data_IF_274467618621
#
_entry.id   IF_274467618621
#
_cell.length_a   1.000
_cell.length_b   1.000
_cell.length_c   1.000
_cell.angle_alpha   90.00
_cell.angle_beta   90.00
_cell.angle_gamma   90.00
#
_symmetry.space_group_name_H-M   'P 1'
#
loop_
_entity.id
_entity.type
_entity.pdbx_description
1 polymer ?
#
# COMPACT_ATOMS: atom_id res chain seq x y z
N UNK A 1 36.43 0.91 -7.89
CA UNK A 1 35.02 0.46 -6.98
C UNK A 1 35.51 -1.04 -6.53
N UNK A 2 35.04 -1.75 -5.96
CA UNK A 2 34.71 -3.27 -5.58
C UNK A 2 33.26 -3.35 -5.10
N UNK A 3 32.55 -4.28 -5.51
CA UNK A 3 31.38 -5.13 -4.87
C UNK A 3 31.47 -6.06 -4.43
N UNK A 4 30.80 -6.37 -2.90
CA UNK A 4 31.13 -7.74 -2.35
C UNK A 4 29.48 -8.27 -2.44
N UNK A 5 29.42 -9.18 -2.78
CA UNK A 5 28.49 -9.84 -3.19
C UNK A 5 28.40 -11.62 -2.67
N UNK A 6 27.80 -12.18 -3.05
CA UNK A 6 27.32 -13.86 -2.41
C UNK A 6 26.17 -14.69 -3.57
N UNK A 7 26.80 -16.04 -3.25
CA UNK A 7 25.85 -16.33 -4.24
C UNK A 7 24.57 -17.42 -3.94
N UNK A 8 24.62 -16.83 -2.32
CA UNK A 8 23.12 -17.23 -1.87
C UNK A 8 22.09 -17.05 -2.81
N UNK A 9 21.08 -17.85 -2.65
CA UNK A 9 19.37 -17.15 -2.96
C UNK A 9 18.83 -16.52 -2.21
N UNK A 10 18.63 -14.71 -2.37
CA UNK A 10 17.98 -14.29 -1.52
C UNK A 10 16.30 -14.84 -1.30
N UNK A 11 15.74 -15.32 -0.14
CA UNK A 11 14.19 -15.53 -0.01
C UNK A 11 13.39 -14.25 0.12
N UNK A 12 13.92 -13.84 0.36
CA UNK A 12 13.04 -11.98 1.04
C UNK A 12 14.17 -10.94 1.26
N UNK A 13 13.04 -10.04 -0.33
CA UNK A 13 13.90 -9.15 -0.22
C UNK A 13 13.28 -7.96 0.31
N UNK A 14 14.02 -7.22 1.76
CA UNK A 14 14.14 -6.49 2.28
C UNK A 14 15.33 -5.00 2.06
N UNK A 15 14.83 -3.78 2.19
CA UNK A 15 15.26 -2.62 1.82
C UNK A 15 15.31 -2.00 3.85
N UNK A 16 16.41 -1.26 3.75
CA UNK A 16 15.99 -0.59 4.92
C UNK A 16 15.26 0.46 5.09
N UNK A 17 14.66 0.40 6.49
CA UNK A 17 13.79 1.62 6.77
C UNK A 17 14.40 2.85 6.77
N UNK A 18 13.38 4.00 6.29
CA UNK A 18 13.73 5.35 6.64
C UNK A 18 13.04 5.60 7.55
N UNK A 19 13.42 6.52 7.96
CA UNK A 19 12.66 7.17 9.36
C UNK A 19 13.30 8.75 9.65
N UNK A 20 12.50 9.65 9.96
CA UNK A 20 12.98 11.10 10.44
C UNK A 20 12.12 11.51 11.44
N UNK A 21 12.18 12.41 12.22
CA UNK A 21 11.64 13.13 13.44
C UNK A 21 11.26 14.28 13.34
N UNK A 22 9.99 14.26 13.94
CA UNK A 22 9.28 15.76 13.50
C UNK A 22 8.55 15.62 15.00
N UNK A 23 9.15 17.38 15.48
CA UNK A 23 9.05 17.59 17.15
C UNK A 23 8.82 16.01 17.87
N UNK A 24 10.64 15.59 18.25
CA UNK A 24 10.82 14.74 18.61
C UNK A 24 9.88 13.69 18.72
N UNK A 25 9.00 13.23 17.27
CA UNK A 25 7.95 11.89 16.97
C UNK A 25 8.67 11.55 15.97
N UNK A 26 9.07 9.93 15.93
CA UNK A 26 9.29 9.38 14.56
C UNK A 26 8.37 9.37 13.55
N UNK A 27 8.73 9.73 12.45
CA UNK A 27 7.26 9.29 11.22
C UNK A 27 8.61 8.64 10.52
N UNK A 28 7.66 7.19 9.78
CA UNK A 28 8.33 6.86 8.62
C UNK A 28 7.88 7.28 7.29
N UNK A 29 9.18 7.51 6.56
CA UNK A 29 9.41 7.20 5.15
C UNK A 29 9.41 6.21 4.69
N UNK A 30 10.27 5.17 4.77
CA UNK A 30 10.44 3.91 4.07
C UNK A 30 9.67 3.17 5.45
N UNK A 31 8.89 2.16 5.19
CA UNK A 31 8.50 0.92 6.10
C UNK A 31 8.85 -0.20 5.47
N UNK A 32 10.12 -0.75 5.62
CA UNK A 32 10.77 -2.23 5.89
C UNK A 32 11.17 -3.11 6.48
N UNK A 33 13.01 -3.13 6.59
CA UNK A 33 12.92 -3.94 7.53
C UNK A 33 13.25 -3.84 9.32
N UNK A 34 12.77 -4.11 10.50
CA UNK A 34 12.53 -4.63 11.47
C UNK A 34 11.05 -3.91 11.47
N UNK A 35 10.31 -2.86 10.86
CA UNK A 35 9.18 -2.56 10.80
C UNK A 35 8.05 -3.31 9.87
N UNK A 36 8.23 -3.60 9.09
CA UNK A 36 7.14 -4.56 8.43
C UNK A 36 7.46 -6.06 8.77
N UNK A 37 6.29 -7.00 8.40
CA UNK A 37 5.33 -6.78 8.57
C UNK A 37 4.28 -6.49 9.97
N UNK A 38 4.96 -5.65 10.29
CA UNK A 38 4.34 -5.58 12.11
C UNK A 38 3.08 -4.94 11.44
N UNK A 39 1.70 -5.33 12.24
CA UNK A 39 0.39 -4.60 11.94
C UNK A 39 0.25 -3.04 12.78
N UNK A 40 -0.70 -2.59 11.59
CA UNK A 40 -1.56 -1.56 12.43
C UNK A 40 -2.43 -1.05 12.84
N UNK A 41 -2.93 -1.44 14.02
CA UNK A 41 -4.46 -1.52 14.60
C UNK A 41 -4.82 -0.64 14.55
N UNK A 42 -6.33 -0.62 14.15
CA UNK A 42 -6.92 0.45 14.23
C UNK A 42 -8.18 0.22 15.46
N UNK A 43 -9.11 1.40 15.86
CA UNK A 43 -10.22 0.98 16.62
C UNK A 43 -11.60 0.34 15.79
N UNK A 44 -11.36 0.83 14.53
CA UNK A 44 -12.86 0.51 13.97
C UNK A 44 -12.97 -1.19 13.84
N UNK A 45 -14.36 -1.39 13.49
CA UNK A 45 -14.87 -2.15 13.73
C UNK A 45 -14.86 -2.89 12.50
N UNK A 46 -13.59 -3.10 11.23
CA UNK A 46 -13.48 -3.51 10.20
C UNK A 46 -14.03 -5.21 10.27
N UNK A 47 -14.11 -6.13 8.87
CA UNK A 47 -14.52 -7.17 9.28
C UNK A 47 -14.27 -7.72 7.79
N UNK A 48 -13.53 -9.24 7.52
CA UNK A 48 -12.91 -9.44 6.56
C UNK A 48 -11.58 -9.40 5.94
N UNK A 49 -10.97 -9.84 4.92
CA UNK A 49 -9.78 -10.02 4.39
C UNK A 49 -9.63 -9.56 3.25
N UNK A 50 -8.37 -8.72 3.13
CA UNK A 50 -8.22 -7.10 1.74
C UNK A 50 -7.32 -7.57 1.67
N UNK A 51 -6.74 -7.48 0.17
CA UNK A 51 -5.32 -6.83 0.12
C UNK A 51 -5.54 -5.89 -1.28
N UNK A 52 -4.31 -4.83 -0.74
CA UNK A 52 -4.72 -3.90 -1.51
C UNK A 52 -2.89 -3.63 -1.85
N UNK A 53 -2.97 -3.32 -3.22
CA UNK A 53 -1.54 -3.64 -3.87
C UNK A 53 -0.53 -2.83 -3.96
N UNK A 54 -1.39 -1.48 -3.59
CA UNK A 54 -0.26 0.02 -3.68
C UNK A 54 -0.78 0.81 -5.12
N UNK A 55 0.26 1.39 -5.25
CA UNK A 55 0.62 2.42 -6.53
C UNK A 55 1.58 1.87 -7.18
N UNK A 56 2.22 2.54 -8.34
CA UNK A 56 2.76 2.14 -9.07
C UNK A 56 4.31 2.51 -8.97
N UNK A 57 4.79 3.60 -8.25
CA UNK A 57 6.14 3.99 -8.11
C UNK A 57 6.36 3.71 -6.13
N UNK A 58 7.58 3.79 -6.07
CA UNK A 58 7.57 3.73 -4.46
C UNK A 58 6.63 2.29 -3.60
N UNK A 59 6.29 1.13 -4.32
CA UNK A 59 5.37 0.86 -4.09
C UNK A 59 5.37 -0.33 -2.70
N UNK A 60 4.62 -0.19 -2.15
CA UNK A 60 3.78 -1.15 -0.49
C UNK A 60 2.86 -1.51 -0.81
N UNK A 61 2.54 -2.24 -0.75
CA UNK A 61 0.78 -3.31 -0.93
C UNK A 61 1.02 -3.49 1.33
N UNK A 62 -0.43 -3.54 1.26
CA UNK A 62 -1.29 -4.05 2.44
C UNK A 62 -2.17 -5.03 2.90
N UNK A 63 -1.59 -6.20 3.84
CA UNK A 63 -3.05 -7.14 4.05
C UNK A 63 -3.95 -6.30 5.12
N UNK A 64 -5.32 -5.93 5.13
CA UNK A 64 -5.98 -6.17 6.39
C UNK A 64 -6.83 -7.36 6.33
N UNK A 65 -7.08 -7.38 7.78
CA UNK A 65 -7.71 -8.31 8.50
C UNK A 65 -8.55 -8.27 9.82
N UNK A 66 -9.66 -7.83 9.68
CA UNK A 66 -10.36 -7.64 10.93
C UNK A 66 -9.85 -6.40 11.61
N UNK A 67 -9.59 -5.38 11.09
CA UNK A 67 -9.00 -4.67 11.89
C UNK A 67 -7.69 -4.10 12.14
N UNK A 68 -6.87 -5.01 11.61
CA UNK A 68 -5.10 -4.75 11.80
C UNK A 68 -4.87 -4.82 9.99
N UNK A 69 -3.90 -3.96 9.88
CA UNK A 69 -3.39 -3.55 8.81
C UNK A 69 -1.70 -4.07 8.62
N UNK A 70 -1.40 -5.21 7.63
CA UNK A 70 0.00 -5.38 7.60
C UNK A 70 0.65 -4.83 6.50
N UNK A 71 1.16 -3.57 6.34
CA UNK A 71 1.87 -3.00 5.21
C UNK A 71 3.31 -3.70 4.87
N UNK A 72 3.31 -4.00 3.58
CA UNK A 72 4.50 -4.84 3.47
C UNK A 72 5.93 -4.19 3.55
N UNK A 73 6.69 -5.00 3.63
CA UNK A 73 8.20 -4.28 3.11
C UNK A 73 7.94 -3.78 1.59
N UNK A 74 9.19 -2.67 1.48
CA UNK A 74 8.83 -1.67 0.56
C UNK A 74 9.69 -2.90 -0.44
N UNK A 75 8.46 -2.48 -1.88
CA UNK A 75 9.06 -3.43 -2.90
C UNK A 75 9.91 -2.82 -3.95
N UNK A 76 9.28 -1.12 -4.23
CA UNK A 76 10.09 -0.48 -5.18
C UNK A 76 9.18 0.03 -6.34
N UNK A 77 9.42 0.06 -7.43
CA UNK A 77 9.00 1.14 -8.79
C UNK A 77 8.31 -0.24 -9.52
N UNK A 78 7.29 0.06 -10.26
CA UNK A 78 6.65 -1.69 -10.46
C UNK A 78 6.85 -1.49 -12.01
N UNK A 79 7.33 -0.24 -12.66
CA UNK A 79 7.61 0.01 -14.47
C UNK A 79 9.12 -1.15 -14.56
N UNK A 80 9.42 -1.52 -13.64
CA UNK A 80 10.23 -2.90 -14.07
C UNK A 80 9.48 -3.79 -13.56
N UNK A 81 9.23 -4.67 -14.62
CA UNK A 81 9.16 -6.13 -14.05
C UNK A 81 9.68 -7.09 -13.03
N UNK A 82 11.05 -7.11 -13.22
CA UNK A 82 11.43 -7.87 -11.85
C UNK A 82 11.21 -7.08 -10.46
N UNK A 83 10.43 -6.06 -10.54
CA UNK A 83 9.71 -5.58 -9.70
C UNK A 83 8.10 -5.97 -9.14
N UNK A 84 7.59 -6.16 -10.12
CA UNK A 84 6.30 -6.78 -10.14
C UNK A 84 6.21 -8.36 -9.98
N UNK A 85 7.61 -9.14 -10.07
CA UNK A 85 7.63 -10.53 -9.99
C UNK A 85 7.83 -10.21 -8.66
N UNK A 86 8.61 -9.15 -8.02
CA UNK A 86 8.84 -9.35 -6.32
C UNK A 86 7.77 -9.28 -5.28
N UNK A 87 6.55 -8.41 -6.43
CA UNK A 87 5.14 -8.34 -5.82
C UNK A 87 4.36 -9.47 -5.57
N UNK A 88 4.34 -9.85 -6.39
CA UNK A 88 3.27 -11.25 -6.65
C UNK A 88 4.68 -11.72 -5.61
N UNK A 89 5.65 -12.82 -5.34
CA UNK A 89 6.26 -13.33 -4.49
C UNK A 89 6.03 -12.84 -3.26
N UNK A 90 6.37 -11.43 -2.74
CA UNK A 90 5.93 -10.95 -1.74
C UNK A 90 4.70 -11.17 -1.18
N UNK A 91 3.66 -10.95 -1.98
CA UNK A 91 1.87 -10.99 -1.28
C UNK A 91 1.85 -12.49 -1.44
N UNK A 92 1.95 -13.33 -1.84
CA UNK A 92 1.61 -14.94 -1.61
C UNK A 92 2.93 -15.57 -0.33
N UNK A 93 4.12 -14.66 -0.08
CA UNK A 93 4.76 -14.74 1.24
C UNK A 93 3.97 -14.58 2.40
N UNK A 94 3.25 -13.13 2.43
CA UNK A 94 2.67 -12.80 3.31
C UNK A 94 1.39 -13.41 3.62
N UNK A 95 0.89 -14.07 2.40
CA UNK A 95 -0.72 -14.68 3.14
C UNK A 95 -0.22 -15.82 3.74
N UNK A 96 0.76 -16.40 3.35
CA UNK A 96 1.72 -17.78 3.91
C UNK A 96 1.82 -17.49 5.65
N UNK A 97 2.29 -16.21 5.52
CA UNK A 97 3.10 -15.67 7.04
C UNK A 97 1.90 -15.61 7.48
N UNK A 98 0.62 -14.81 7.20
CA UNK A 98 -0.74 -14.53 8.12
C UNK A 98 -1.75 -15.43 8.44
N UNK A 99 -1.31 -16.75 7.23
CA UNK A 99 -2.25 -17.30 7.13
C UNK A 99 -3.73 -17.07 6.90
N UNK A 100 -3.62 -16.37 6.00
CA UNK A 100 -5.23 -15.13 5.34
C UNK A 100 -5.09 -15.61 3.95
N UNK A 101 -6.20 -15.58 3.53
CA UNK A 101 -6.89 -15.72 1.87
C UNK A 101 -7.45 -14.52 1.52
N UNK A 102 -7.11 -13.29 1.21
CA UNK A 102 -8.04 -12.25 0.78
C UNK A 102 -9.32 -12.65 0.08
N UNK A 103 -10.46 -11.82 0.03
CA UNK A 103 -11.33 -12.44 -0.47
C UNK A 103 -11.36 -10.56 -1.69
N UNK A 104 -11.17 -10.05 -1.68
CA UNK A 104 -11.12 -8.79 -2.12
C UNK A 104 -9.60 -8.10 -2.62
N UNK A 105 -9.19 -7.23 -3.72
CA UNK A 105 -8.21 -7.23 -4.20
C UNK A 105 -8.54 -5.34 -4.04
N UNK A 106 -8.12 -4.63 -3.34
CA UNK A 106 -7.83 -2.75 -4.07
C UNK A 106 -6.95 -2.40 -4.61
N UNK A 107 -6.95 -1.83 -6.00
CA UNK A 107 -6.01 -1.16 -6.78
C UNK A 107 -5.98 0.26 -6.91
N UNK A 108 -5.39 0.88 -6.87
CA UNK A 108 -5.67 2.10 -8.04
C UNK A 108 -6.71 2.68 -8.72
N UNK A 109 -7.25 3.40 -9.35
CA UNK A 109 -8.12 3.65 -10.19
C UNK A 109 -7.61 3.82 -11.64
N UNK A 110 -6.46 4.31 -11.78
CA UNK A 110 -5.32 3.87 -13.00
C UNK A 110 -5.54 2.81 -13.82
N UNK A 111 -5.61 2.98 -14.91
CA UNK A 111 -6.47 1.54 -15.75
C UNK A 111 -4.70 1.17 -16.21
N UNK A 112 -3.90 1.81 -16.46
CA UNK A 112 -2.51 1.37 -17.42
C UNK A 112 -1.12 0.97 -15.91
N UNK A 113 -1.44 1.48 -14.71
CA UNK A 113 -0.30 0.70 -13.29
C UNK A 113 -0.35 -0.99 -13.38
N UNK A 114 0.98 -0.74 -13.35
CA UNK A 114 1.35 -2.52 -13.52
C UNK A 114 0.56 -3.28 -11.43
N UNK A 115 0.57 -2.15 -11.24
CA UNK A 115 -0.80 -2.67 -9.70
C UNK A 115 -1.73 -2.94 -9.90
N UNK A 116 -2.26 -2.40 -11.22
CA UNK A 116 -3.60 -2.91 -11.55
C UNK A 116 -3.54 -3.89 -12.17
N UNK A 117 -2.82 -3.94 -13.01
CA UNK A 117 -2.89 -5.49 -13.79
C UNK A 117 -2.17 -6.73 -12.68
N UNK A 118 -1.99 -6.46 -11.75
CA UNK A 118 -1.21 -7.49 -10.73
C UNK A 118 -2.55 -8.09 -10.21
N UNK A 119 -3.34 -6.75 -9.99
CA UNK A 119 -4.40 -6.97 -9.38
C UNK A 119 -5.54 -7.70 -9.55
N UNK A 120 -5.83 -7.57 -11.46
CA UNK A 120 -6.68 -8.00 -11.69
C UNK A 120 -6.30 -9.56 -12.32
N UNK A 121 -4.80 -9.98 -12.35
CA UNK A 121 -4.80 -11.20 -12.68
C UNK A 121 -5.34 -12.14 -11.57
N UNK A 122 -4.93 -11.51 -10.08
CA UNK A 122 -5.13 -12.35 -9.09
C UNK A 122 -6.55 -13.65 -9.42
N UNK A 123 -7.59 -12.53 -9.90
CA UNK A 123 -8.84 -13.50 -10.07
C UNK A 123 -10.14 -13.42 -8.84
N UNK A 124 -9.48 -12.00 -7.83
CA UNK A 124 -10.48 -11.96 -7.32
C UNK A 124 -11.27 -10.60 -7.47
N UNK A 125 -12.75 -10.11 -6.73
CA UNK A 125 -13.16 -9.33 -7.17
C UNK A 125 -12.37 -7.80 -6.93
N UNK A 126 -12.51 -6.92 -7.64
CA UNK A 126 -11.28 -5.95 -7.45
C UNK A 126 -11.80 -4.66 -7.21
N UNK A 127 -11.77 -3.96 -5.83
CA UNK A 127 -12.53 -2.60 -6.00
C UNK A 127 -11.48 -1.70 -6.40
N UNK A 128 -11.51 -0.87 -7.33
CA UNK A 128 -11.11 0.28 -7.82
C UNK A 128 -10.92 1.89 -6.90
N UNK A 129 -9.67 1.89 -6.27
CA UNK A 129 -10.04 3.50 -5.99
C UNK A 129 -9.27 4.55 -6.27
N UNK A 130 -9.74 5.63 -6.28
CA UNK A 130 -9.09 6.78 -6.13
C UNK A 130 -8.21 7.28 -5.30
N UNK A 131 -6.70 7.59 -6.42
CA UNK A 131 -5.57 7.53 -5.85
C UNK A 131 -5.68 9.17 -4.19
N UNK A 132 -6.12 10.14 -4.67
CA UNK A 132 -6.61 10.88 -3.07
C UNK A 132 -7.07 10.18 -2.31
N UNK A 133 -8.02 9.88 -2.61
CA UNK A 133 -9.15 9.52 -1.67
C UNK A 133 -8.07 8.79 -0.91
N UNK A 134 -7.56 7.38 -1.30
CA UNK A 134 -6.83 6.43 -0.39
C UNK A 134 -6.28 7.12 0.21
N UNK A 135 -5.40 8.24 0.22
CA UNK A 135 -4.04 9.02 0.74
C UNK A 135 -4.88 9.60 2.03
N UNK A 136 -6.44 9.78 1.59
CA UNK A 136 -7.08 10.68 3.01
C UNK A 136 -7.52 9.62 3.85
N UNK A 137 -7.85 8.70 2.87
CA UNK A 137 -8.42 7.17 4.19
C UNK A 137 -7.26 6.78 4.74
N UNK A 138 -6.11 6.79 4.36
CA UNK A 138 -4.99 6.07 4.85
C UNK A 138 -4.74 7.26 5.91
N UNK A 139 -4.43 8.41 6.27
CA UNK A 139 -4.43 9.20 7.06
C UNK A 139 -5.45 9.14 8.36
N UNK A 140 -6.90 9.02 7.87
CA UNK A 140 -7.59 8.86 8.85
C UNK A 140 -7.59 7.54 10.10
N UNK A 141 -7.70 6.47 8.96
CA UNK A 141 -7.02 5.13 9.64
C UNK A 141 -5.98 4.93 10.74
N UNK A 142 -5.22 6.04 10.44
CA UNK A 142 -3.24 6.28 11.53
C UNK A 142 -3.89 6.91 12.43
N UNK A 143 -4.85 7.91 12.17
CA UNK A 143 -5.17 8.90 13.00
C UNK A 143 -6.60 8.33 14.09
N UNK A 144 -7.06 7.08 13.80
CA UNK A 144 -8.34 6.56 14.00
C UNK A 144 -9.21 7.85 14.41
N UNK A 145 -9.79 8.00 12.77
CA UNK A 145 -10.37 8.79 12.51
C UNK A 145 -11.99 8.05 12.06
N UNK A 146 -12.70 8.41 13.05
CA UNK A 146 -13.87 8.03 11.90
C UNK A 146 -15.51 8.87 11.51
N UNK A 147 -14.97 10.13 12.23
CA UNK A 147 -15.83 11.10 11.84
C UNK A 147 -15.69 11.79 9.82
N UNK A 148 -16.52 12.34 9.50
CA UNK A 148 -16.39 12.84 7.99
C UNK A 148 -15.26 14.01 7.91
N UNK A 149 -14.11 13.38 7.25
CA UNK A 149 -12.97 15.14 7.19
C UNK A 149 -13.71 15.74 6.13
N UNK A 150 -12.83 16.98 5.84
CA UNK A 150 -11.90 17.51 4.71
C UNK A 150 -10.81 16.83 4.44
N UNK A 151 -10.27 16.46 3.60
CA UNK A 151 -9.09 16.06 3.16
C UNK A 151 -8.31 16.67 1.90
N UNK A 152 -6.79 17.38 2.59
CA UNK A 152 -6.32 17.83 1.51
C UNK A 152 -5.30 17.26 0.93
N UNK A 153 -5.45 17.03 -0.06
CA UNK A 153 -4.13 15.83 -1.10
C UNK A 153 -3.49 16.81 -2.04
N UNK A 154 -2.66 16.84 -1.53
CA UNK A 154 -1.11 17.55 -2.83
C UNK A 154 -0.63 16.82 -3.26
N UNK A 155 -0.79 15.52 -4.35
CA UNK A 155 0.08 14.70 -4.90
C UNK A 155 0.82 15.27 -6.25
N UNK A 156 1.87 14.84 -6.61
CA UNK A 156 1.96 15.52 -7.70
C UNK A 156 1.34 14.91 -8.82
N UNK A 157 0.64 13.60 -8.98
CA UNK A 157 -0.14 13.08 -9.85
C UNK A 157 -1.51 11.99 -9.28
N UNK A 158 -2.73 12.67 -9.33
CA UNK A 158 -3.65 11.24 -8.99
C UNK A 158 -4.37 11.32 -9.83
N UNK A 159 -4.81 10.12 -10.74
CA UNK A 159 -5.82 9.20 -11.76
C UNK A 159 -7.28 9.98 -10.80
N UNK A 160 -8.36 10.59 -12.18
CA UNK A 160 -9.51 11.05 -10.99
C UNK A 160 -10.46 10.34 -11.40
N UNK A 161 -11.94 10.68 -10.82
CA UNK A 161 -12.82 9.51 -11.51
C UNK A 161 -13.49 10.10 -12.98
N UNK A 162 -13.23 11.49 -13.29
CA UNK A 162 -13.11 12.00 -14.49
C UNK A 162 -12.41 11.75 -15.89
N UNK A 163 -11.01 10.81 -15.21
CA UNK A 163 -10.33 9.89 -16.14
C UNK A 163 -8.87 11.30 -16.53
N UNK A 164 -9.11 11.86 -15.95
CA UNK A 164 -7.79 13.15 -15.79
C UNK A 164 -6.91 12.82 -14.56
N UNK A 165 -5.55 13.44 -15.07
CA UNK A 165 -4.78 13.30 -14.07
C UNK A 165 -5.03 14.83 -12.91
N UNK A 166 -4.85 15.08 -11.90
CA UNK A 166 -4.91 15.87 -10.95
C UNK A 166 -3.98 15.88 -9.99
N UNK A 167 -3.49 17.40 -10.12
CA UNK A 167 -2.07 17.23 -9.01
C UNK A 167 -2.06 17.50 -7.20
N UNK A 168 -3.62 17.66 -7.34
CA UNK A 168 -4.44 18.33 -5.70
C UNK A 168 -6.11 18.35 -5.69
N UNK A 169 -6.12 17.75 -4.52
CA UNK A 169 -7.67 17.60 -4.46
C UNK A 169 -8.15 17.99 -2.93
N UNK A 170 -9.12 18.64 -2.76
CA UNK A 170 -10.10 18.90 -1.70
C UNK A 170 -11.32 18.05 -1.68
N UNK A 171 -11.31 17.25 -0.95
CA UNK A 171 -12.37 16.47 -0.79
C UNK A 171 -13.03 16.20 0.46
N UNK A 172 -14.79 15.81 0.34
CA UNK A 172 -15.20 15.58 1.37
C UNK A 172 -15.12 14.01 1.48
N UNK A 173 -14.40 13.77 2.92
CA UNK A 173 -14.02 11.86 2.89
C UNK A 173 -14.94 11.55 4.20
N UNK A 174 -15.92 10.28 3.88
CA UNK A 174 -15.78 9.35 4.70
C UNK A 174 -15.51 7.61 4.68
N UNK A 175 -15.43 6.91 5.53
CA UNK A 175 -15.55 5.44 5.34
C UNK A 175 -16.70 5.00 4.04
N UNK A 176 -17.23 5.91 3.84
CA UNK A 176 -18.38 5.15 2.86
C UNK A 176 -18.68 5.84 1.70
N UNK A 177 -18.01 6.83 1.10
CA UNK A 177 -17.23 6.96 -0.28
C UNK A 177 -17.52 8.80 0.00
#
# INVERSE_FOLDING_TARGET
DCILSHNRKIRVRADDSVMDFYKNRPYMIRRSRGYAPLPIQTSGKWKGQVLAVGGELKNTFCIGVDGRFYPSPYVGDLEDLRTVEALKETIGRMETLLEVEPKVVACDLHPKYNATVVAEELGLPVLKIQHHFAHILSCMAENDCEDPVIGVSFDGTGYGTDGTIGGGEILRCDYNG
#
